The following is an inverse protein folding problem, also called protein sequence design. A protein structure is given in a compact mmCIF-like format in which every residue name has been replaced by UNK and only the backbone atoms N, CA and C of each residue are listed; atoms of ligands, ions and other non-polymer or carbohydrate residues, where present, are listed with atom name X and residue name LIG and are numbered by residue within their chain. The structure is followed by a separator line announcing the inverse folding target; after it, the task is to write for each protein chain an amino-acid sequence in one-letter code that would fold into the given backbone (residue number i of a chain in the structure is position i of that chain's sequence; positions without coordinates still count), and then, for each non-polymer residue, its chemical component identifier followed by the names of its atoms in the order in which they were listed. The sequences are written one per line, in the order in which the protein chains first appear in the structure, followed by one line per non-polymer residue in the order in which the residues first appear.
data_IF_692338487534
#
_entry.id   IF_692338487534
#
_cell.length_a   1.000
_cell.length_b   1.000
_cell.length_c   1.000
_cell.angle_alpha   90.00
_cell.angle_beta   90.00
_cell.angle_gamma   90.00
#
_symmetry.space_group_name_H-M   'P 1'
#
loop_
_entity.id
_entity.type
_entity.pdbx_description
1 polymer ?
#
# COMPACT_ATOMS: atom_id res chain seq x y z
N UNK A 1 -2.54 19.98 72.78
CA UNK A 1 -2.14 18.81 72.33
C UNK A 1 -2.43 19.54 70.95
N UNK A 2 -1.23 18.94 70.00
CA UNK A 2 -1.74 19.43 68.93
C UNK A 2 -1.79 18.65 67.98
N UNK A 3 -2.93 18.22 66.63
CA UNK A 3 -3.62 18.03 65.66
C UNK A 3 -2.48 18.07 65.07
N UNK A 4 -2.12 17.22 64.18
CA UNK A 4 -1.24 17.22 62.39
C UNK A 4 -2.47 17.67 61.10
N UNK A 5 -2.67 18.32 60.58
CA UNK A 5 -3.35 18.79 59.31
C UNK A 5 -2.45 17.44 58.60
N UNK A 6 -3.49 17.02 57.81
CA UNK A 6 -2.62 15.90 56.77
C UNK A 6 -3.18 16.59 55.44
N UNK A 7 -1.80 16.95 54.43
CA UNK A 7 -2.09 17.67 53.45
C UNK A 7 -2.46 16.27 52.48
N UNK A 8 -4.10 16.44 52.06
CA UNK A 8 -3.99 15.07 50.97
C UNK A 8 -3.31 16.08 49.38
N UNK A 9 -2.44 15.75 48.85
CA UNK A 9 -2.27 16.06 47.65
C UNK A 9 -2.75 15.27 46.55
N UNK A 10 -3.45 15.78 45.98
CA UNK A 10 -4.30 15.84 44.65
C UNK A 10 -3.68 15.70 43.47
N UNK A 11 -2.62 14.54 42.98
CA UNK A 11 -2.08 14.68 41.99
C UNK A 11 -2.87 14.18 40.78
N UNK A 12 -3.09 14.87 40.18
CA UNK A 12 -3.69 15.02 39.13
C UNK A 12 -2.39 14.03 37.46
N UNK A 13 -2.97 13.36 36.79
CA UNK A 13 -2.80 12.74 36.25
C UNK A 13 -1.96 13.45 34.61
N UNK A 14 -1.05 14.25 34.40
CA UNK A 14 -1.07 14.80 32.97
C UNK A 14 -0.63 13.68 32.05
N UNK A 15 -2.56 13.41 31.28
CA UNK A 15 -2.29 12.75 30.45
C UNK A 15 -1.27 13.77 29.18
N UNK A 16 0.03 13.43 28.87
CA UNK A 16 0.04 14.48 27.53
C UNK A 16 -0.05 13.66 26.34
N UNK A 17 -1.16 14.05 26.13
CA UNK A 17 -1.95 13.69 24.80
C UNK A 17 -0.25 14.52 23.50
N UNK A 18 0.30 13.41 23.12
CA UNK A 18 0.83 13.43 22.09
C UNK A 18 -0.59 14.32 20.83
N UNK A 19 0.00 15.54 20.21
CA UNK A 19 -0.85 15.89 19.36
C UNK A 19 0.23 15.53 18.15
N UNK A 20 -0.43 14.14 17.98
CA UNK A 20 0.13 13.87 16.58
C UNK A 20 -0.07 15.14 15.29
N UNK A 21 1.32 15.72 14.77
CA UNK A 21 1.24 16.43 13.74
C UNK A 21 0.32 15.57 12.77
N UNK A 22 -0.89 16.60 12.17
CA UNK A 22 -1.53 16.28 11.28
C UNK A 22 -1.48 17.86 10.84
N UNK A 23 -2.04 17.81 9.33
CA UNK A 23 -2.21 19.03 8.52
C UNK A 23 -3.58 19.09 7.53
N UNK A 24 -4.16 20.54 7.44
CA UNK A 24 -5.76 20.50 6.95
C UNK A 24 -5.08 20.68 4.85
N UNK A 25 -5.51 20.13 4.21
CA UNK A 25 -5.33 19.26 2.94
C UNK A 25 -6.66 20.18 2.08
N UNK A 26 -6.60 20.52 0.64
CA UNK A 26 -7.49 20.57 0.14
C UNK A 26 -7.29 19.31 -0.90
N UNK A 27 -8.99 19.08 -1.54
CA UNK A 27 -8.43 17.95 -2.72
C UNK A 27 -7.94 18.70 -4.01
N UNK A 28 -7.28 18.23 -4.48
CA UNK A 28 -6.18 18.48 -5.78
C UNK A 28 -6.68 17.58 -6.24
N UNK A 29 -7.42 16.36 -6.78
CA UNK A 29 -7.74 15.61 -7.79
C UNK A 29 -8.62 14.68 -7.25
N UNK A 30 -9.63 13.93 -8.09
CA UNK A 30 -10.52 12.80 -7.73
C UNK A 30 -10.50 11.97 -8.81
N UNK A 31 -10.05 11.05 -8.64
CA UNK A 31 -9.94 9.89 -9.38
C UNK A 31 -11.30 8.42 -9.63
N UNK A 32 -12.08 8.65 -10.56
CA UNK A 32 -13.33 7.44 -10.14
C UNK A 32 -13.50 7.04 -11.81
N UNK A 33 -13.84 5.63 -11.71
CA UNK A 33 -14.28 5.20 -13.13
C UNK A 33 -13.54 5.01 -14.19
N UNK A 34 -13.95 6.07 -15.20
CA UNK A 34 -12.93 6.30 -16.45
C UNK A 34 -12.28 7.17 -16.45
N UNK A 35 -12.30 7.84 -15.01
CA UNK A 35 -10.91 8.87 -14.65
C UNK A 35 -9.72 7.95 -14.59
N UNK A 36 -9.69 6.79 -14.09
CA UNK A 36 -8.49 6.39 -14.36
C UNK A 36 -7.73 6.09 -15.19
N UNK A 37 -8.44 5.79 -16.45
CA UNK A 37 -7.79 5.83 -17.96
C UNK A 37 -6.63 7.31 -18.30
N UNK A 38 -7.39 8.50 -17.62
CA UNK A 38 -6.36 10.16 -18.11
C UNK A 38 -5.72 9.89 -16.92
N UNK A 39 -5.69 9.58 -15.81
CA UNK A 39 -4.86 9.99 -14.14
C UNK A 39 -3.74 9.51 -14.53
N UNK A 40 -3.77 7.95 -15.09
CA UNK A 40 -2.81 7.03 -15.41
C UNK A 40 -1.97 6.44 -16.64
N UNK A 41 -1.11 6.69 -16.73
CA UNK A 41 -0.06 5.29 -17.69
C UNK A 41 -0.08 4.41 -17.64
N UNK A 42 -0.55 3.42 -18.87
CA UNK A 42 -0.08 2.37 -18.55
C UNK A 42 1.48 1.70 -18.72
N UNK A 43 2.09 1.02 -18.42
CA UNK A 43 3.48 0.49 -18.36
C UNK A 43 3.45 -0.65 -18.37
N UNK A 44 3.54 -0.73 -19.73
CA UNK A 44 4.00 -2.48 -20.78
C UNK A 44 5.21 -2.47 -21.10
N UNK A 45 6.00 -2.84 -20.01
CA UNK A 45 7.50 -2.83 -19.41
C UNK A 45 7.85 -4.56 -18.99
N UNK A 46 9.19 -4.49 -19.15
CA UNK A 46 9.21 -5.90 -18.30
C UNK A 46 9.21 -5.73 -17.05
N UNK A 47 9.43 -6.45 -16.17
CA UNK A 47 8.70 -6.56 -14.48
C UNK A 47 9.93 -6.33 -14.39
N UNK A 48 10.25 -5.32 -13.44
CA UNK A 48 12.07 -4.60 -12.41
C UNK A 48 11.95 -6.04 -11.52
N UNK A 49 10.64 -6.44 -10.78
CA UNK A 49 10.59 -7.53 -10.10
C UNK A 49 10.78 -9.14 -10.73
N UNK A 50 10.88 -9.04 -11.94
CA UNK A 50 11.30 -10.22 -12.75
C UNK A 50 10.34 -11.67 -12.30
N UNK A 51 8.85 -10.95 -12.09
CA UNK A 51 7.46 -11.87 -12.50
C UNK A 51 7.23 -12.22 -13.61
N UNK A 52 6.82 -13.24 -13.39
CA UNK A 52 6.13 -14.19 -14.35
C UNK A 52 4.86 -13.89 -14.50
N UNK A 53 4.81 -12.05 -15.64
CA UNK A 53 3.97 -11.68 -15.78
C UNK A 53 4.57 -10.80 -17.12
N UNK A 54 3.32 -10.44 -18.30
CA UNK A 54 3.36 -9.59 -19.31
C UNK A 54 2.15 -8.27 -18.86
N UNK A 55 3.07 -7.61 -18.62
CA UNK A 55 2.51 -5.91 -18.41
C UNK A 55 1.96 -5.39 -19.92
N UNK A 56 0.24 -5.55 -19.83
CA UNK A 56 0.05 -4.77 -21.57
C UNK A 56 -0.75 -3.09 -21.41
N UNK A 57 -0.24 -2.83 -22.24
CA UNK A 57 -0.75 -1.05 -22.52
C UNK A 57 -2.03 -1.51 -22.34
N UNK A 58 -2.77 0.25 -22.60
CA UNK A 58 -4.42 0.48 -21.97
C UNK A 58 -5.13 -0.08 -22.97
N UNK A 59 -4.81 0.03 -24.01
CA UNK A 59 -5.35 -0.27 -25.29
C UNK A 59 -5.85 -2.14 -25.62
N UNK A 60 -4.52 -3.36 -25.36
CA UNK A 60 -4.27 -4.39 -25.02
C UNK A 60 -5.39 -4.74 -23.99
N UNK A 61 -5.07 -4.22 -22.55
CA UNK A 61 -5.88 -4.24 -21.16
C UNK A 61 -7.41 -4.00 -21.18
N UNK A 62 -7.73 -3.08 -22.44
CA UNK A 62 -9.12 -2.90 -22.82
C UNK A 62 -9.49 -4.19 -23.51
N UNK A 63 -8.96 -3.89 -24.65
CA UNK A 63 -8.73 -5.18 -25.67
C UNK A 63 -9.43 -6.42 -24.91
N UNK A 64 -8.70 -7.12 -23.95
CA UNK A 64 -8.55 -8.61 -23.07
C UNK A 64 -9.59 -8.27 -22.20
N UNK A 65 -10.40 -7.08 -21.55
CA UNK A 65 -11.15 -7.16 -20.57
C UNK A 65 -10.07 -7.02 -19.13
N UNK A 66 -8.59 -6.63 -19.04
CA UNK A 66 -8.26 -6.98 -18.17
C UNK A 66 -8.61 -5.49 -17.25
N UNK A 67 -8.78 -4.34 -17.88
CA UNK A 67 -9.39 -3.10 -17.65
C UNK A 67 -10.73 -3.18 -17.70
N UNK A 68 -11.50 -2.53 -16.76
CA UNK A 68 -13.21 -2.09 -17.09
C UNK A 68 -13.20 -0.70 -16.22
N UNK A 69 -14.14 0.11 -16.81
CA UNK A 69 -14.63 0.95 -15.75
C UNK A 69 -16.12 1.52 -15.91
N UNK A 70 -16.54 1.75 -14.97
CA UNK A 70 -18.19 2.20 -14.56
C UNK A 70 -18.56 4.13 -14.09
N UNK A 71 -19.40 4.13 -14.09
CA UNK A 71 -19.21 5.86 -13.45
C UNK A 71 -18.55 6.09 -12.01
N UNK A 72 -18.69 4.58 -11.41
CA UNK A 72 -18.46 4.89 -9.67
C UNK A 72 -17.14 3.30 -9.67
N UNK A 73 -16.93 2.72 -10.48
CA UNK A 73 -15.87 1.32 -10.53
C UNK A 73 -14.91 1.30 -11.57
N UNK A 74 -13.22 1.09 -10.88
CA UNK A 74 -12.49 0.82 -12.07
C UNK A 74 -12.10 -0.41 -11.63
N UNK A 75 -11.81 -1.39 -12.40
CA UNK A 75 -11.57 -2.79 -12.65
C UNK A 75 -9.95 -2.92 -12.62
N UNK A 76 -8.86 -3.58 -12.14
CA UNK A 76 -7.62 -3.91 -12.79
C UNK A 76 -7.48 -5.05 -12.26
N UNK A 77 -7.37 -6.29 -13.52
CA UNK A 77 -7.21 -7.78 -13.28
C UNK A 77 -6.39 -8.29 -13.94
N UNK A 78 -6.13 -9.73 -13.80
CA UNK A 78 -5.48 -10.53 -14.34
C UNK A 78 -6.16 -11.36 -15.71
N UNK A 79 -5.28 -12.07 -16.40
CA UNK A 79 -5.99 -13.12 -17.27
C UNK A 79 -6.13 -13.90 -16.24
N UNK A 80 -7.55 -14.32 -16.43
CA UNK A 80 -7.42 -15.69 -15.60
C UNK A 80 -8.49 -16.92 -16.65
N UNK A 81 -8.22 -16.87 -18.00
CA UNK A 81 -8.12 -17.81 -19.27
C UNK A 81 -7.35 -18.66 -19.49
N UNK A 82 -6.25 -18.01 -19.90
CA UNK A 82 -5.21 -18.65 -21.07
C UNK A 82 -3.83 -19.52 -19.84
N UNK A 83 -4.01 -20.74 -20.10
CA UNK A 83 -3.04 -21.63 -19.99
C UNK A 83 -1.82 -21.05 -20.73
N UNK A 84 -0.42 -20.81 -20.07
CA UNK A 84 0.24 -20.25 -20.77
C UNK A 84 1.20 -21.03 -20.92
N UNK A 85 2.19 -20.87 -21.96
CA UNK A 85 3.70 -21.64 -22.80
C UNK A 85 4.63 -21.66 -21.67
N UNK A 86 5.44 -22.19 -20.94
CA UNK A 86 6.69 -21.78 -20.28
C UNK A 86 7.57 -21.16 -21.05
N UNK A 87 7.65 -21.22 -22.64
CA UNK A 87 8.55 -20.57 -23.20
C UNK A 87 8.40 -19.26 -23.61
N UNK A 88 6.90 -19.13 -23.26
CA UNK A 88 6.25 -17.87 -23.57
C UNK A 88 5.89 -16.53 -22.75
N UNK A 89 5.96 -15.45 -22.89
CA UNK A 89 5.56 -14.36 -21.75
C UNK A 89 4.65 -14.55 -20.67
N UNK A 90 4.94 -14.18 -19.65
CA UNK A 90 3.79 -14.78 -18.27
C UNK A 90 2.63 -13.94 -18.19
N UNK A 91 1.83 -14.47 -17.26
CA UNK A 91 0.52 -13.69 -17.18
C UNK A 91 -0.05 -12.86 -17.73
N UNK A 92 -0.69 -12.39 -18.76
CA UNK A 92 -0.98 -10.87 -18.62
C UNK A 92 -1.68 -10.38 -17.49
N UNK A 93 -1.33 -8.89 -17.13
CA UNK A 93 -1.41 -7.93 -16.10
C UNK A 93 -1.34 -6.92 -16.54
N UNK A 94 -1.55 -5.74 -15.45
CA UNK A 94 -1.66 -4.45 -15.61
C UNK A 94 -1.01 -3.97 -14.43
N UNK A 95 0.40 -2.17 -14.88
CA UNK A 95 1.01 -1.99 -14.22
C UNK A 95 0.75 -0.54 -14.74
N UNK A 96 -0.24 0.57 -13.72
CA UNK A 96 -0.41 1.54 -14.20
C UNK A 96 0.31 2.35 -13.61
N UNK A 97 0.88 3.80 -13.92
CA UNK A 97 1.72 4.47 -13.24
C UNK A 97 0.77 6.39 -13.09
N UNK A 98 0.54 6.85 -12.15
CA UNK A 98 0.05 8.42 -12.54
C UNK A 98 0.61 9.34 -13.33
N UNK A 99 0.41 10.18 -13.78
CA UNK A 99 1.08 11.39 -14.71
C UNK A 99 1.66 11.99 -13.88
N UNK A 100 0.86 12.59 -12.62
CA UNK A 100 1.44 13.51 -11.98
C UNK A 100 2.26 12.88 -11.06
N UNK A 101 3.20 13.92 -10.11
CA UNK A 101 4.17 13.53 -9.06
C UNK A 101 3.26 14.08 -7.80
N UNK A 102 3.88 13.52 -6.94
CA UNK A 102 3.15 13.97 -5.33
C UNK A 102 4.44 14.45 -4.56
N UNK A 103 4.96 15.31 -3.77
CA UNK A 103 6.00 15.21 -2.69
C UNK A 103 4.84 15.15 -1.79
N UNK A 104 4.78 16.40 -0.72
CA UNK A 104 3.88 16.69 0.45
C UNK A 104 2.28 16.53 0.00
N UNK A 105 1.70 15.79 0.53
CA UNK A 105 0.39 14.96 -0.37
C UNK A 105 -0.39 13.65 0.96
N UNK A 106 -1.47 14.11 0.77
CA UNK A 106 -2.39 13.14 0.96
C UNK A 106 -2.83 11.99 -0.12
N UNK A 107 -3.03 10.79 -0.02
CA UNK A 107 -3.99 10.33 -1.10
C UNK A 107 -5.01 9.19 -0.26
N UNK A 108 -6.38 9.08 -0.55
CA UNK A 108 -7.24 7.97 -0.26
C UNK A 108 -7.29 7.58 -1.17
N UNK A 109 -7.49 5.90 -0.88
CA UNK A 109 -7.56 4.17 -2.34
C UNK A 109 -9.06 4.29 -1.29
N UNK A 110 -10.77 4.32 -1.95
CA UNK A 110 -11.08 3.77 -1.47
C UNK A 110 -11.47 2.14 -2.36
N UNK A 111 -11.19 1.40 -1.97
CA UNK A 111 -11.14 -0.14 -2.77
C UNK A 111 -12.14 -1.03 -1.78
N UNK A 112 -13.23 -1.97 -2.60
CA UNK A 112 -13.86 -2.82 -2.66
C UNK A 112 -12.95 -4.24 -2.56
N UNK A 113 -11.71 -4.35 -3.33
CA UNK A 113 -11.64 -5.28 -3.48
C UNK A 113 -10.13 -5.10 -3.78
N UNK A 114 -9.04 -6.56 -3.72
CA UNK A 114 -7.55 -6.09 -3.98
C UNK A 114 -7.10 -8.02 -4.75
N UNK A 115 -6.17 -8.22 -5.62
CA UNK A 115 -6.18 -9.62 -5.76
C UNK A 115 -5.62 -10.40 -4.97
N UNK A 116 -6.28 -11.77 -5.25
CA UNK A 116 -5.96 -13.30 -4.03
C UNK A 116 -5.47 -13.86 -5.15
N UNK A 117 -4.64 -14.44 -4.45
CA UNK A 117 -4.64 -15.88 -5.33
C UNK A 117 -2.85 -16.64 -5.07
N UNK A 118 -2.76 -17.70 -4.58
CA UNK A 118 -1.29 -18.02 -5.23
C UNK A 118 -0.44 -17.87 -6.08
N UNK A 119 0.54 -17.21 -6.22
CA UNK A 119 1.78 -16.46 -6.80
C UNK A 119 1.35 -15.16 -7.14
N UNK A 120 0.40 -14.60 -6.60
CA UNK A 120 -0.11 -12.99 -6.94
C UNK A 120 1.05 -11.85 -6.02
N UNK A 121 1.06 -11.18 -6.27
CA UNK A 121 1.86 -10.27 -5.71
C UNK A 121 1.56 -8.85 -6.49
N UNK A 122 0.47 -8.30 -5.08
CA UNK A 122 -0.47 -7.11 -5.51
C UNK A 122 0.37 -5.94 -4.55
N UNK A 123 0.24 -4.46 -5.75
CA UNK A 123 1.21 -3.60 -5.19
C UNK A 123 0.16 -2.26 -5.49
N UNK A 124 -0.01 -1.25 -4.28
CA UNK A 124 -0.48 0.34 -4.82
C UNK A 124 0.53 0.48 -3.73
N UNK A 125 1.24 1.20 -4.24
CA UNK A 125 2.76 1.99 -3.83
C UNK A 125 3.34 3.41 -4.30
N UNK A 126 4.04 4.25 -4.36
CA UNK A 126 4.97 5.31 -4.37
C UNK A 126 6.29 5.19 -4.86
N UNK A 127 6.91 5.50 -6.05
CA UNK A 127 8.09 5.73 -5.84
C UNK A 127 8.62 6.51 -7.30
N UNK A 128 9.97 7.16 -7.15
CA UNK A 128 10.48 7.69 -8.43
C UNK A 128 11.05 6.39 -8.93
N UNK A 129 10.69 6.27 -10.21
CA UNK A 129 11.43 5.25 -10.41
C UNK A 129 12.89 5.56 -11.52
N UNK A 130 12.91 6.52 -12.51
CA UNK A 130 14.11 7.26 -12.71
C UNK A 130 15.07 7.57 -11.41
N UNK A 131 14.97 7.27 -10.16
CA UNK A 131 15.95 7.85 -9.14
C UNK A 131 15.91 6.99 -8.49
N UNK A 132 15.42 5.43 -8.55
CA UNK A 132 14.93 4.43 -7.26
C UNK A 132 16.88 3.88 -6.53
N UNK A 133 16.72 3.60 -5.61
CA UNK A 133 16.20 3.88 -4.28
C UNK A 133 16.47 5.24 -4.02
N UNK A 134 16.98 6.40 -4.66
CA UNK A 134 17.67 7.79 -3.89
C UNK A 134 16.62 8.41 -4.11
N UNK A 135 15.18 8.70 -4.75
CA UNK A 135 14.15 9.05 -4.94
C UNK A 135 13.12 8.19 -4.06
N UNK A 136 13.32 7.08 -2.82
CA UNK A 136 12.21 6.52 -2.29
C UNK A 136 11.63 5.88 -3.35
N UNK A 137 10.92 5.22 -2.13
CA UNK A 137 9.61 4.02 -2.51
C UNK A 137 8.94 3.94 -0.95
N UNK A 138 7.60 3.60 -1.27
CA UNK A 138 6.68 3.48 -0.01
C UNK A 138 5.65 2.74 -0.54
N UNK A 139 5.39 1.36 0.60
CA UNK A 139 4.48 0.45 -0.33
C UNK A 139 3.69 0.64 0.85
N UNK A 140 2.52 1.20 0.07
CA UNK A 140 1.15 1.51 0.70
C UNK A 140 0.51 0.02 1.29
N UNK A 141 0.35 -0.04 0.35
CA UNK A 141 -0.66 -1.88 0.23
C UNK A 141 0.31 -3.19 -0.57
N UNK A 142 0.82 -3.81 -0.27
CA UNK A 142 1.50 -4.85 -0.85
C UNK A 142 1.82 -6.05 0.45
N UNK A 143 1.62 -7.22 -0.43
CA UNK A 143 1.92 -8.54 -0.06
C UNK A 143 1.99 -9.69 -0.99
N UNK A 144 2.46 -10.87 -0.79
CA UNK A 144 2.04 -12.30 -1.76
C UNK A 144 1.49 -13.31 -1.43
N UNK A 145 1.42 -14.28 -1.83
CA UNK A 145 0.21 -15.79 -1.98
C UNK A 145 -0.95 -15.52 -0.78
N UNK A 146 -1.71 -14.35 -1.00
CA UNK A 146 -2.68 -14.31 0.27
C UNK A 146 -1.76 -14.19 1.50
N UNK A 147 -0.85 -14.17 2.14
CA UNK A 147 -0.33 -13.65 3.32
C UNK A 147 -0.80 -12.39 3.93
N UNK A 148 -1.74 -12.95 4.91
CA UNK A 148 -2.28 -11.52 5.74
C UNK A 148 -1.18 -11.37 7.20
N UNK A 149 -1.07 -10.32 7.44
CA UNK A 149 -1.42 -8.66 7.06
C UNK A 149 -1.16 -8.28 6.01
N UNK A 150 -1.71 -6.51 5.91
CA UNK A 150 -1.03 -6.18 4.96
C UNK A 150 0.49 -5.53 5.63
N UNK A 151 1.63 -5.16 4.06
CA UNK A 151 2.73 -4.95 4.72
C UNK A 151 3.33 -3.47 3.93
N UNK A 152 2.88 -2.48 4.99
CA UNK A 152 3.88 -1.58 4.59
C UNK A 152 5.04 -1.17 4.50
N UNK A 153 5.68 -0.70 3.73
CA UNK A 153 7.38 -0.31 3.77
C UNK A 153 8.11 0.80 3.38
N UNK A 154 9.29 0.92 3.68
CA UNK A 154 9.93 1.71 2.96
C UNK A 154 11.13 1.60 2.74
N UNK A 155 11.80 1.94 1.12
CA UNK A 155 13.02 1.88 0.70
C UNK A 155 13.61 2.63 0.11
N UNK A 156 14.29 3.15 0.78
CA UNK A 156 15.30 4.45 0.57
C UNK A 156 16.51 3.78 0.27
N UNK A 157 17.79 4.94 -0.16
CA UNK A 157 19.04 5.05 0.28
C UNK A 157 19.82 5.01 0.98
N UNK A 158 20.35 4.96 1.53
CA UNK A 158 21.63 4.18 2.49
C UNK A 158 21.03 5.76 3.75
N UNK A 159 21.44 5.55 5.14
CA UNK A 159 21.35 6.13 6.36
C UNK A 159 19.59 6.62 6.63
N UNK A 160 18.89 5.99 6.18
CA UNK A 160 17.42 6.14 6.76
C UNK A 160 16.96 4.59 7.80
N UNK A 161 16.39 5.21 8.84
CA UNK A 161 15.78 4.26 9.36
C UNK A 161 14.80 4.57 10.57
N UNK A 162 13.90 3.57 11.15
CA UNK A 162 12.79 3.93 12.14
C UNK A 162 13.43 3.26 13.11
N UNK A 163 13.07 4.64 14.17
CA UNK A 163 13.44 4.36 15.54
C UNK A 163 13.07 2.54 15.96
N UNK A 164 13.41 1.79 16.90
CA UNK A 164 12.83 0.76 17.43
C UNK A 164 11.98 0.66 18.56
N UNK A 165 11.99 1.93 18.49
CA UNK A 165 10.97 2.07 20.51
C UNK A 165 10.67 3.64 20.24
N UNK A 166 9.52 3.97 20.55
CA UNK A 166 9.13 5.25 21.08
C UNK A 166 8.07 5.63 19.88
N UNK A 167 8.11 5.06 18.85
CA UNK A 167 6.90 4.96 17.83
C UNK A 167 6.03 4.75 18.11
N UNK A 168 4.89 5.86 17.89
CA UNK A 168 3.70 5.40 18.24
C UNK A 168 2.71 5.25 16.89
N UNK A 169 2.19 3.75 17.15
CA UNK A 169 1.60 3.36 16.00
C UNK A 169 0.73 2.11 16.14
N UNK A 170 -0.04 1.53 15.06
CA UNK A 170 -1.09 0.35 15.69
C UNK A 170 -0.17 -1.35 15.59
N UNK A 171 -0.01 -1.03 13.79
CA UNK A 171 1.01 -1.97 13.43
C UNK A 171 2.11 -2.53 14.35
N UNK A 172 3.02 -3.57 13.42
CA UNK A 172 4.72 -4.13 14.28
C UNK A 172 4.95 -4.23 13.34
N UNK A 173 6.49 -3.29 13.92
CA UNK A 173 7.55 -3.11 12.54
C UNK A 173 7.94 -4.53 12.34
N UNK A 174 8.60 -5.02 11.53
CA UNK A 174 9.11 -6.08 11.19
C UNK A 174 10.72 -6.05 10.80
N UNK A 175 10.97 -4.80 10.15
CA UNK A 175 12.42 -4.32 10.16
C UNK A 175 12.72 -2.65 10.18
N UNK A 176 13.53 -1.94 10.74
CA UNK A 176 13.98 -0.65 11.13
C UNK A 176 14.67 0.19 9.83
N UNK A 177 15.22 -0.65 9.23
CA UNK A 177 16.39 0.26 8.19
C UNK A 177 15.97 -0.17 6.95
N UNK A 178 15.60 1.04 6.27
CA UNK A 178 14.93 1.08 5.01
C UNK A 178 16.18 1.38 3.70
N UNK A 179 17.23 1.06 4.38
CA UNK A 179 18.11 1.00 2.99
C UNK A 179 18.06 -0.25 2.27
N UNK A 180 18.21 0.20 1.30
CA UNK A 180 17.88 -1.15 0.11
C UNK A 180 19.11 -1.95 0.05
N UNK A 181 20.21 -1.41 -0.04
CA UNK A 181 22.08 -1.89 0.04
C UNK A 181 21.98 -2.59 1.61
N UNK A 182 21.54 -2.34 2.58
CA UNK A 182 20.95 -3.04 3.25
C UNK A 182 20.22 -4.69 3.41
N UNK A 183 19.86 -5.17 3.99
CA UNK A 183 18.73 -6.54 4.32
C UNK A 183 18.40 -7.07 3.13
N UNK A 184 18.99 -7.18 2.21
CA UNK A 184 18.59 -7.80 0.51
C UNK A 184 17.18 -7.17 0.14
N UNK A 185 17.24 -5.26 0.29
CA UNK A 185 16.13 -4.73 0.32
C UNK A 185 14.83 -5.50 0.19
N UNK A 186 14.91 -5.52 1.87
CA UNK A 186 12.99 -5.87 2.79
C UNK A 186 12.65 -4.49 3.01
N UNK A 187 13.74 -3.81 3.18
CA UNK A 187 13.31 -1.98 3.35
C UNK A 187 13.08 -2.48 4.96
N UNK A 188 12.17 -0.98 5.17
CA UNK A 188 12.13 -0.85 6.84
C UNK A 188 10.58 -0.97 6.77
N UNK A 189 10.05 -2.40 7.05
CA UNK A 189 8.32 -2.83 7.12
C UNK A 189 7.87 -2.79 8.49
N UNK A 190 6.34 -2.48 8.04
CA UNK A 190 5.28 -2.89 8.95
C UNK A 190 4.14 -3.79 8.52
N UNK A 191 4.02 -4.49 9.62
CA UNK A 191 2.61 -5.29 9.45
C UNK A 191 1.95 -4.91 10.27
N UNK A 192 0.48 -4.66 9.73
CA UNK A 192 -0.80 -4.25 10.22
C UNK A 192 -1.16 -5.37 11.11
N UNK A 193 -0.90 -5.62 12.08
CA UNK A 193 -1.16 -7.24 13.04
C UNK A 193 -2.56 -6.52 13.71
N UNK A 194 -2.25 -5.39 13.92
CA UNK A 194 -3.76 -4.90 14.52
C UNK A 194 -5.00 -5.37 13.99
N UNK A 195 -5.09 -5.87 12.39
CA UNK A 195 -5.82 -5.96 12.02
C UNK A 195 -5.45 -6.65 10.18
N UNK A 196 -6.29 -7.99 10.40
CA UNK A 196 -6.08 -9.20 9.46
C UNK A 196 -6.63 -8.99 8.52
N UNK A 197 -7.95 -8.49 8.47
CA UNK A 197 -8.56 -8.11 6.89
C UNK A 197 -8.05 -7.07 6.34
N UNK A 198 -6.97 -6.19 6.56
CA UNK A 198 -6.17 -5.78 5.95
C UNK A 198 -5.67 -5.84 4.54
N UNK A 199 -5.41 -6.88 4.61
CA UNK A 199 -5.07 -7.65 3.11
C UNK A 199 -5.85 -8.78 2.27
N UNK A 200 -5.63 -9.22 0.93
CA UNK A 200 -6.03 -10.18 0.57
C UNK A 200 -7.17 -10.74 1.16
N UNK A 201 -8.02 -12.27 1.32
CA UNK A 201 -8.84 -12.56 1.00
C UNK A 201 -9.78 -12.39 2.50
N UNK A 202 -8.92 -12.19 3.77
CA UNK A 202 -9.46 -11.10 4.84
C UNK A 202 -10.37 -9.75 4.39
N UNK A 203 -9.63 -8.76 3.79
CA UNK A 203 -9.77 -7.74 3.12
C UNK A 203 -11.22 -7.88 2.37
N UNK A 204 -11.07 -9.08 1.29
CA UNK A 204 -12.25 -8.85 0.09
C UNK A 204 -13.68 -9.55 0.91
N UNK A 205 -13.36 -10.32 2.14
CA UNK A 205 -14.43 -11.12 2.38
C UNK A 205 -15.68 -9.94 2.88
N UNK A 206 -14.43 -8.85 3.46
CA UNK A 206 -14.96 -7.39 4.47
C UNK A 206 -15.88 -6.52 3.58
N UNK A 207 -15.70 -6.72 2.08
CA UNK A 207 -16.19 -5.88 1.05
C UNK A 207 -14.92 -4.42 1.11
N UNK A 208 -13.62 -4.88 1.46
CA UNK A 208 -12.73 -4.06 1.69
C UNK A 208 -12.77 -3.04 2.24
N UNK A 209 -12.24 -1.77 1.84
CA UNK A 209 -12.11 -0.35 3.12
C UNK A 209 -11.48 0.43 2.71
N UNK A 210 -10.87 1.40 3.19
CA UNK A 210 -10.35 2.46 2.79
C UNK A 210 -8.42 2.51 3.10
N UNK A 211 -7.78 2.76 2.36
CA UNK A 211 -6.36 3.42 2.79
C UNK A 211 -6.29 4.27 2.37
N UNK A 212 -5.73 5.17 3.79
CA UNK A 212 -4.94 6.81 3.20
C UNK A 212 -3.50 6.28 3.38
N UNK A 213 -2.53 7.76 2.75
CA UNK A 213 -1.28 7.96 3.08
C UNK A 213 -1.23 9.48 3.18
N UNK A 214 -0.50 9.89 4.56
CA UNK A 214 0.16 11.28 4.45
C UNK A 214 1.74 11.16 4.36
N UNK A 215 1.73 12.16 3.55
CA UNK A 215 3.24 12.19 3.63
C UNK A 215 3.54 13.45 2.99
N UNK A 216 4.70 13.58 4.69
CA UNK A 216 5.22 15.07 4.83
C UNK A 216 7.24 14.87 4.67
N UNK A 217 7.81 16.37 4.96
CA UNK A 217 8.91 15.99 5.04
C UNK A 217 9.25 15.60 6.40
N UNK A 218 8.64 15.55 7.26
CA UNK A 218 8.53 15.19 9.23
C UNK A 218 8.01 13.77 9.29
N UNK A 219 6.98 12.80 8.43
CA UNK A 219 6.68 11.84 8.48
C UNK A 219 5.75 10.98 7.70
N UNK A 220 5.96 10.11 6.99
CA UNK A 220 5.09 9.15 6.65
C UNK A 220 3.98 8.39 7.62
N UNK A 221 2.39 8.69 7.08
CA UNK A 221 1.51 7.60 7.99
C UNK A 221 0.71 7.36 7.12
N UNK A 222 0.42 5.94 7.50
CA UNK A 222 -0.25 5.00 6.37
C UNK A 222 -1.30 4.79 7.59
N UNK A 223 -3.03 4.88 7.13
CA UNK A 223 -3.94 4.15 7.80
C UNK A 223 -4.87 3.11 6.82
N UNK A 224 -5.36 2.26 7.73
CA UNK A 224 -6.96 1.27 7.22
C UNK A 224 -7.24 1.50 8.47
N UNK A 225 -8.95 1.56 7.25
CA UNK A 225 -9.92 1.61 7.91
C UNK A 225 -11.11 0.56 7.03
N UNK A 226 -11.40 -0.71 7.62
CA UNK A 226 -12.71 -1.43 7.07
C UNK A 226 -13.91 -1.01 7.09
N UNK A 227 -14.56 -1.65 5.74
CA UNK A 227 -15.72 -1.15 4.74
C UNK A 227 -16.33 -1.25 6.10
N UNK A 228 -17.09 -0.20 6.69
CA UNK A 228 -18.28 0.68 7.45
C UNK A 228 -17.51 0.19 9.03
N UNK A 229 -15.79 0.60 9.05
CA UNK A 229 -15.72 1.09 10.17
C UNK A 229 -16.15 2.71 10.74
N UNK A 230 -17.02 2.74 12.34
CA UNK A 230 -17.47 3.80 12.47
C UNK A 230 -16.54 5.04 12.79
N UNK A 231 -15.37 4.46 12.67
CA UNK A 231 -13.95 5.12 13.70
C UNK A 231 -12.96 5.90 12.24
N UNK A 232 -13.01 5.63 11.07
CA UNK A 232 -13.15 5.75 9.54
C UNK A 232 -13.56 7.19 9.37
N UNK A 233 -12.98 8.58 9.65
CA UNK A 233 -12.83 9.76 9.42
C UNK A 233 -14.12 10.36 8.22
N UNK A 234 -14.94 10.80 8.53
CA UNK A 234 -15.89 11.20 7.34
C UNK A 234 -15.18 11.92 6.12
N UNK A 235 -14.23 12.75 6.95
CA UNK A 235 -13.56 13.45 5.59
C UNK A 235 -12.63 12.73 4.63
N UNK A 236 -11.59 11.54 4.75
CA UNK A 236 -11.51 10.56 4.54
C UNK A 236 -11.99 10.07 3.72
N UNK A 237 -13.46 9.50 4.20
CA UNK A 237 -14.01 8.49 3.36
C UNK A 237 -15.08 8.91 2.41
N UNK A 238 -15.47 10.19 2.45
CA UNK A 238 -16.33 10.97 1.47
C UNK A 238 -16.10 11.56 0.63
N UNK A 239 -14.68 11.80 0.45
CA UNK A 239 -14.56 12.25 -0.65
C UNK A 239 -14.59 14.19 -0.54
N UNK A 240 -14.25 14.58 1.23
CA UNK A 240 -14.97 15.95 1.36
C UNK A 240 -13.88 16.98 0.33
N UNK A 241 -13.91 18.26 0.21
CA UNK A 241 -13.37 19.06 -0.24
C UNK A 241 -12.08 19.28 0.26
N UNK A 242 -11.86 19.02 1.87
CA UNK A 242 -11.16 19.56 2.47
C UNK A 242 -10.70 18.36 3.53
N UNK A 243 -9.38 18.23 3.74
CA UNK A 243 -9.41 16.80 5.15
C UNK A 243 -8.47 17.70 6.04
N UNK A 244 -8.66 17.19 7.46
CA UNK A 244 -7.50 17.41 8.86
C UNK A 244 -7.50 15.82 9.06
N UNK A 245 -5.64 15.26 8.60
CA UNK A 245 -5.24 13.97 9.42
C UNK A 245 -5.12 14.20 10.83
N UNK A 246 -4.76 15.44 11.00
CA UNK A 246 -4.87 15.40 12.80
C UNK A 246 -5.99 14.81 13.93
N UNK A 247 -7.34 14.28 13.20
CA UNK A 247 -8.37 13.57 13.77
C UNK A 247 -8.96 12.46 13.35
N UNK A 248 -7.48 11.75 12.63
CA UNK A 248 -7.65 10.42 11.64
C UNK A 248 -7.37 9.32 12.74
N UNK A 249 -6.93 10.07 14.40
CA UNK A 249 -6.27 9.25 14.76
C UNK A 249 -5.04 8.34 14.66
N UNK A 250 -4.44 7.18 15.51
CA UNK A 250 -3.40 6.61 15.59
C UNK A 250 -3.15 5.70 14.30
N UNK A 251 -1.95 5.89 13.65
CA UNK A 251 -1.67 5.40 12.13
C UNK A 251 -1.12 4.12 12.10
N UNK A 252 -1.47 2.84 11.19
CA UNK A 252 -1.56 1.58 10.88
C UNK A 252 0.07 1.76 10.91
N UNK A 253 0.56 1.98 10.40
CA UNK A 253 2.12 2.61 9.89
C UNK A 253 2.60 3.93 10.57
N UNK A 254 3.64 3.95 10.64
CA UNK A 254 4.05 5.47 10.88
C UNK A 254 5.92 5.57 10.49
N UNK A 255 6.14 6.23 9.60
CA UNK A 255 7.63 6.41 9.97
C UNK A 255 7.89 7.74 9.83
N UNK A 256 8.83 8.01 11.02
CA UNK A 256 9.13 9.32 11.76
C UNK A 256 10.14 9.75 11.02
N UNK A 257 11.08 11.48 11.08
CA UNK A 257 12.04 11.50 10.48
C UNK A 257 13.17 11.59 11.56
N UNK A 258 12.81 10.71 12.57
CA UNK A 258 13.59 10.50 14.07
C UNK A 258 15.20 10.49 13.59
N UNK A 259 15.31 9.34 13.11
CA UNK A 259 16.49 8.04 12.36
C UNK A 259 16.84 8.38 10.88
N UNK A 260 15.95 9.51 9.94
CA UNK A 260 15.62 9.24 8.85
C UNK A 260 15.58 10.46 8.26
N UNK A 261 16.36 10.93 7.34
CA UNK A 261 15.85 12.37 6.83
C UNK A 261 15.09 12.55 4.97
N UNK A 262 13.58 11.81 5.55
CA UNK A 262 13.06 12.15 4.52
C UNK A 262 12.58 13.02 3.49
N UNK A 263 13.11 14.31 3.68
CA UNK A 263 12.90 15.06 2.61
C UNK A 263 14.07 15.36 1.91
N UNK A 264 15.21 14.59 2.03
CA UNK A 264 16.25 14.32 1.35
C UNK A 264 16.75 12.85 0.67
N UNK A 265 16.01 11.77 1.23
CA UNK A 265 15.46 10.08 0.92
C UNK A 265 14.09 10.16 -0.24
N UNK A 266 13.14 11.05 -0.38
CA UNK A 266 11.96 10.79 -1.71
C UNK A 266 12.05 12.09 -1.94
N UNK A 267 12.00 11.94 -2.97
CA UNK A 267 11.51 13.40 -3.88
C UNK A 267 10.10 13.03 -4.64
N UNK A 268 9.99 13.43 -5.78
CA UNK A 268 8.47 13.75 -6.29
C UNK A 268 8.29 12.10 -6.85
N UNK A 269 6.88 11.57 -6.42
CA UNK A 269 6.95 10.25 -6.45
C UNK A 269 5.47 10.16 -7.43
N UNK A 270 5.42 8.91 -8.35
CA UNK A 270 4.45 9.09 -9.21
C UNK A 270 3.74 7.82 -7.87
N UNK A 271 2.69 7.58 -8.22
CA UNK A 271 1.58 6.31 -7.14
C UNK A 271 1.40 5.32 -8.69
N UNK A 272 1.44 4.32 -8.20
CA UNK A 272 1.58 2.89 -9.03
C UNK A 272 0.94 1.61 -8.54
N UNK A 273 -0.04 1.16 -8.99
CA UNK A 273 -0.79 0.03 -8.48
C UNK A 273 -0.55 -0.85 -9.84
N UNK A 274 -0.25 -1.96 -9.17
CA UNK A 274 -0.05 -3.52 -10.34
C UNK A 274 0.01 -4.65 -9.49
N UNK A 275 -0.30 -5.42 -10.16
CA UNK A 275 -0.13 -7.22 -10.24
C UNK A 275 1.15 -7.86 -10.90
N UNK A 276 1.88 -8.23 -10.29
CA UNK A 276 2.82 -9.47 -10.92
C UNK A 276 2.25 -10.20 -10.39
N UNK A 277 3.34 -11.40 -10.70
CA UNK A 277 3.17 -12.99 -10.53
C UNK A 277 4.61 -13.42 -10.57
N UNK A 278 4.63 -14.24 -9.08
CA UNK A 278 6.02 -15.19 -8.66
C UNK A 278 7.06 -13.84 -8.25
N UNK A 279 8.27 -14.20 -9.18
CA UNK A 279 9.12 -13.24 -9.23
C UNK A 279 9.74 -13.39 -7.94
N UNK A 280 10.73 -12.07 -7.30
CA UNK A 280 11.92 -11.89 -6.48
C UNK A 280 11.54 -12.37 -5.56
N UNK A 281 10.05 -12.02 -4.80
CA UNK A 281 9.41 -12.10 -3.62
C UNK A 281 8.70 -13.36 -3.66
N UNK A 282 7.57 -13.21 -4.22
CA UNK A 282 6.41 -14.48 -4.22
C UNK A 282 6.46 -15.20 -5.09
N UNK A 283 7.41 -15.65 -5.80
CA UNK A 283 8.15 -16.45 -6.01
C UNK A 283 9.68 -17.50 -5.30
N UNK A 284 10.10 -16.45 -4.45
CA UNK A 284 11.23 -17.09 -3.64
C UNK A 284 10.13 -18.68 -3.38
N UNK A 285 11.41 -19.61 -3.48
CA UNK A 285 10.41 -21.08 -2.91
C UNK A 285 10.14 -21.32 -1.41
N UNK A 286 11.11 -20.56 -0.62
CA UNK A 286 10.41 -20.38 0.82
C UNK A 286 9.31 -19.84 0.90
N UNK A 287 9.03 -18.27 0.42
CA UNK A 287 8.12 -17.73 0.83
C UNK A 287 6.68 -18.27 0.24
N UNK A 288 6.60 -18.65 -1.20
CA UNK A 288 5.62 -19.15 -1.87
C UNK A 288 5.21 -21.01 -0.98
N UNK A 289 6.21 -21.73 -0.69
CA UNK A 289 5.88 -22.94 0.00
C UNK A 289 5.45 -22.58 0.78
N UNK A 290 5.74 -21.52 2.11
CA UNK A 290 5.83 -21.47 3.45
C UNK A 290 4.53 -20.65 3.51
N UNK A 291 3.62 -20.20 2.14
CA UNK A 291 1.97 -19.75 2.09
C UNK A 291 1.25 -21.08 1.81
N UNK A 292 1.99 -22.29 1.71
CA UNK A 292 0.53 -23.12 1.70
C UNK A 292 0.49 -23.78 0.48
N UNK A 293 1.08 -22.58 -1.28
CA UNK A 293 0.87 -22.61 -2.12
C UNK A 293 1.33 -24.20 -2.89
N UNK A 294 0.51 -24.76 -4.02
CA UNK A 294 1.05 -25.68 -4.40
C UNK A 294 2.04 -25.64 -5.68
N UNK A 295 3.15 -26.86 -5.86
CA UNK A 295 3.59 -26.68 -6.99
C UNK A 295 4.82 -26.05 -6.80
N UNK A 296 5.81 -25.57 -7.90
CA UNK A 296 6.12 -24.07 -7.88
C UNK A 296 5.34 -22.93 -8.43
N UNK A 297 5.80 -22.20 -8.40
CA UNK A 297 4.76 -20.69 -8.71
C UNK A 297 4.96 -20.51 -10.09
N UNK A 298 5.81 -20.11 -10.85
CA UNK A 298 6.12 -20.18 -12.23
C UNK A 298 4.72 -21.24 -13.12
N UNK A 299 5.20 -22.52 -12.70
CA UNK A 299 4.32 -23.72 -12.83
C UNK A 299 2.73 -23.61 -12.13
N UNK A 300 3.02 -22.94 -11.22
CA UNK A 300 0.91 -22.80 -11.21
C UNK A 300 0.43 -21.71 -11.67
N UNK A 301 1.32 -20.75 -12.03
CA UNK A 301 1.12 -19.35 -12.53
C UNK A 301 0.34 -19.80 -13.88
N UNK A 302 1.18 -20.70 -14.66
CA UNK A 302 1.19 -20.87 -16.07
C UNK A 302 0.47 -22.09 -16.26
N UNK A 303 -0.37 -22.82 -15.31
CA UNK A 303 -0.95 -23.88 -15.67
C UNK A 303 -2.48 -23.81 -15.20
N UNK A 304 -2.60 -23.01 -13.93
CA UNK A 304 -4.40 -22.62 -13.36
C UNK A 304 -4.77 -21.18 -13.63
N UNK A 305 -5.35 -20.70 -15.00
CA UNK A 305 -5.77 -19.66 -15.61
C UNK A 305 -6.91 -19.08 -14.07
N UNK A 306 -7.81 -20.33 -13.81
CA UNK A 306 -9.25 -19.80 -13.02
C UNK A 306 -9.28 -19.81 -11.77
N UNK A 307 -7.47 -20.28 -11.04
CA UNK A 307 -7.16 -19.12 -9.71
C UNK A 307 -6.78 -18.39 -10.01
N UNK A 308 -6.87 -17.06 -11.17
CA UNK A 308 -6.73 -15.51 -10.60
C UNK A 308 -8.02 -14.92 -11.29
N UNK A 309 -9.19 -15.61 -10.99
CA UNK A 309 -10.38 -15.08 -11.43
C UNK A 309 -10.65 -14.03 -10.02
N UNK A 310 -10.26 -13.60 -9.16
CA UNK A 310 -10.16 -13.08 -7.95
C UNK A 310 -9.04 -12.45 -7.66
N UNK A 311 -7.88 -12.53 -8.64
CA UNK A 311 -6.93 -11.35 -9.00
C UNK A 311 -6.82 -10.32 -9.48
N UNK A 312 -7.87 -9.17 -8.85
CA UNK A 312 -8.39 -8.15 -9.53
C UNK A 312 -8.04 -7.01 -7.94
N UNK A 313 -7.56 -5.78 -8.52
CA UNK A 313 -8.48 -4.84 -7.74
C UNK A 313 -9.47 -4.11 -8.26
N UNK A 314 -10.47 -3.42 -7.16
CA UNK A 314 -11.21 -2.95 -7.42
C UNK A 314 -11.29 -1.61 -6.90
N UNK A 315 -11.25 -0.53 -7.56
CA UNK A 315 -11.26 0.90 -6.83
C UNK A 315 -12.90 1.78 -7.14
N UNK A 316 -13.13 2.23 -5.83
CA UNK A 316 -14.45 3.24 -5.75
C UNK A 316 -13.81 4.54 -6.15
N UNK A 317 -12.46 4.97 -5.69
CA UNK A 317 -11.95 6.50 -5.37
C UNK A 317 -10.24 6.50 -5.55
N UNK A 318 -9.54 7.43 -6.23
CA UNK A 318 -8.96 7.69 -5.39
C UNK A 318 -8.70 9.19 -5.04
N UNK A 319 -8.50 9.78 -4.29
CA UNK A 319 -8.37 11.02 -4.14
C UNK A 319 -7.32 11.57 -3.15
N UNK A 320 -6.73 12.82 -4.21
CA UNK A 320 -5.62 13.40 -3.46
C UNK A 320 -5.49 14.78 -3.35
N UNK A 321 -4.48 15.05 -1.79
CA UNK A 321 -4.91 16.45 -1.63
C UNK A 321 -3.20 16.90 -1.24
N UNK A 322 -3.55 17.94 -1.36
CA UNK A 322 -2.15 19.06 -1.09
C UNK A 322 -2.57 20.43 -0.72
#
# INVERSE_FOLDING_TARGET
MKFPAANCGLVLPFFARSVLAGATYSLSDSIVGEGFYNAFTFEAIPDPTNGRVNYVDQATAQSLNLTYATSNTFIMRADDTTVLSSSGPGRNSVRIRTNNQYTTHVAVFNMPHMPQGCGTWPAVWETSESNWPDGGEVDIVEGVNNVEPNQSTLHTSPNCSVPASGVTQLGTAVYTDCDTTVNGNAGCGVKLTEDYNSFGPGFNNIGGGWYAIERTNNYISIWFWERGDASAPSDATSGAATIDTSNWGTPAAYFPNTDCDLATHFDANNIIINLTFCGDWAGNSAVYSASGCPSDCVDYVDNNPTAFTDAYFQFNSIHIYE
#
